data_IF_793613199269
#
_entry.id   IF_793613199269
#
_cell.length_a   1.000
_cell.length_b   1.000
_cell.length_c   1.000
_cell.angle_alpha   90.00
_cell.angle_beta   90.00
_cell.angle_gamma   90.00
#
_symmetry.space_group_name_H-M   'P 1'
#
loop_
_entity.id
_entity.type
_entity.pdbx_description
1 polymer ?
#
# COMPACT_ATOMS: atom_id res chain seq x y z
N UNK A 1 6.91 24.53 6.61
CA UNK A 1 6.72 22.60 6.80
C UNK A 1 5.42 22.72 7.57
N UNK A 2 4.95 21.61 6.80
CA UNK A 2 3.47 21.09 7.09
C UNK A 2 3.12 20.57 8.52
N UNK A 3 2.72 20.23 9.37
CA UNK A 3 2.48 19.57 10.59
C UNK A 3 1.77 18.04 10.10
N UNK A 4 2.15 17.37 11.37
CA UNK A 4 1.75 15.75 11.15
C UNK A 4 0.19 16.37 10.85
N UNK A 5 -0.80 16.57 11.45
CA UNK A 5 -1.93 17.07 11.53
C UNK A 5 -2.57 17.00 10.58
N UNK A 6 -1.72 17.74 9.85
CA UNK A 6 -2.19 18.77 8.48
C UNK A 6 -1.83 17.98 6.96
N UNK A 7 -0.68 16.87 6.99
CA UNK A 7 -1.04 16.18 6.19
C UNK A 7 -1.52 14.50 6.13
N UNK A 8 -2.10 14.45 7.60
CA UNK A 8 -2.44 13.29 7.86
C UNK A 8 -4.18 13.76 7.21
N UNK A 9 -4.70 14.91 7.63
CA UNK A 9 -6.19 15.51 6.99
C UNK A 9 -6.37 15.34 5.32
N UNK A 10 -5.49 15.61 5.00
CA UNK A 10 -5.07 15.87 3.51
C UNK A 10 -4.61 14.84 2.76
N UNK A 11 -4.60 13.64 3.97
CA UNK A 11 -4.40 11.91 3.33
C UNK A 11 -5.65 11.64 2.94
N UNK A 12 -6.21 11.78 4.66
CA UNK A 12 -7.79 11.38 5.37
C UNK A 12 -8.84 11.44 4.24
N UNK A 13 -8.89 12.48 3.69
CA UNK A 13 -9.86 12.95 2.39
C UNK A 13 -10.18 11.98 1.54
N UNK A 14 -9.22 11.44 0.85
CA UNK A 14 -8.78 10.27 0.10
C UNK A 14 -9.70 8.96 0.96
N UNK A 15 -10.03 8.66 1.99
CA UNK A 15 -10.21 7.52 2.53
C UNK A 15 -11.80 6.87 1.84
N UNK A 16 -13.03 7.70 1.54
CA UNK A 16 -13.91 7.48 0.98
C UNK A 16 -13.94 6.71 -0.58
N UNK A 17 -12.72 7.05 -1.23
CA UNK A 17 -11.86 6.81 -2.44
C UNK A 17 -11.13 5.35 -2.43
N UNK A 18 -10.78 5.28 -1.08
CA UNK A 18 -9.68 4.40 -1.06
C UNK A 18 -10.83 3.03 -0.57
N UNK A 19 -11.84 3.22 0.00
CA UNK A 19 -12.44 2.07 0.94
C UNK A 19 -13.56 1.47 -0.51
N UNK A 20 -13.80 2.37 -1.52
CA UNK A 20 -14.41 1.82 -2.41
C UNK A 20 -13.54 0.83 -3.65
N UNK A 21 -12.10 1.39 -3.74
CA UNK A 21 -11.66 0.73 -4.22
C UNK A 21 -10.78 -0.97 -3.74
N UNK A 22 -10.58 -0.67 -2.30
CA UNK A 22 -10.82 -2.14 -1.48
C UNK A 22 -11.66 -2.50 -1.64
N UNK A 23 -12.84 -2.35 -1.17
CA UNK A 23 -13.95 -3.09 -1.07
C UNK A 23 -14.50 -4.31 -2.40
N UNK A 24 -14.16 -3.51 -3.44
CA UNK A 24 -14.05 -4.70 -4.48
C UNK A 24 -12.65 -5.81 -4.94
N UNK A 25 -11.53 -5.20 -3.93
CA UNK A 25 -10.91 -6.48 -3.90
C UNK A 25 -11.44 -7.52 -2.37
N UNK A 26 -12.10 -7.16 -1.81
CA UNK A 26 -12.67 -8.00 -0.12
C UNK A 26 -14.09 -9.00 -0.58
N UNK A 27 -14.50 -8.48 -2.06
CA UNK A 27 -15.94 -8.96 -2.26
C UNK A 27 -15.74 -10.09 -3.34
N UNK A 28 -16.63 -10.56 -3.63
CA UNK A 28 -16.68 -11.94 -4.70
C UNK A 28 -17.86 -11.82 -4.98
N UNK A 29 -18.16 -12.00 -5.93
CA UNK A 29 -19.78 -13.07 -6.48
C UNK A 29 -20.27 -14.25 -5.35
N UNK A 30 -21.59 -14.26 -4.64
CA UNK A 30 -21.76 -15.28 -3.93
C UNK A 30 -21.94 -16.53 -5.16
N UNK A 31 -21.51 -18.02 -4.46
CA UNK A 31 -22.45 -18.98 -4.92
C UNK A 31 -23.30 -18.90 -5.47
N UNK A 32 -24.07 -19.80 -6.64
CA UNK A 32 -25.36 -19.80 -6.87
C UNK A 32 -26.55 -20.31 -5.98
N UNK A 33 -26.43 -20.96 -4.77
CA UNK A 33 -26.88 -21.69 -3.72
C UNK A 33 -27.45 -20.62 -3.10
N UNK A 34 -26.30 -19.58 -2.90
CA UNK A 34 -26.88 -18.36 -1.76
C UNK A 34 -27.36 -17.52 -2.74
N UNK A 35 -27.21 -17.01 -4.24
CA UNK A 35 -27.79 -16.01 -4.56
C UNK A 35 -29.41 -16.76 -5.14
N UNK A 36 -29.83 -17.66 -5.61
CA UNK A 36 -31.05 -18.63 -5.41
C UNK A 36 -31.89 -18.35 -4.66
N UNK A 37 -31.11 -18.73 -2.89
CA UNK A 37 -32.29 -19.09 -2.44
C UNK A 37 -32.27 -18.29 -1.22
N UNK A 38 -31.13 -17.47 -0.98
CA UNK A 38 -31.23 -16.36 0.28
C UNK A 38 -30.59 -14.75 -0.40
N UNK A 39 -31.09 -14.50 -1.58
CA UNK A 39 -31.23 -13.06 -2.24
C UNK A 39 -29.51 -12.58 -1.73
N UNK A 40 -28.74 -12.61 -2.36
CA UNK A 40 -27.17 -12.62 -1.88
C UNK A 40 -26.44 -12.76 -2.89
N UNK A 41 -26.24 -11.38 -3.66
CA UNK A 41 -25.64 -11.04 -4.93
C UNK A 41 -23.86 -11.11 -4.27
N UNK A 42 -23.80 -10.81 -3.47
CA UNK A 42 -22.08 -10.84 -2.69
C UNK A 42 -21.94 -11.00 -1.58
N UNK A 43 -20.89 -11.68 -1.37
CA UNK A 43 -20.03 -12.14 -0.30
C UNK A 43 -18.46 -11.84 -0.04
N UNK A 44 -18.22 -11.79 1.48
CA UNK A 44 -16.56 -11.35 1.62
C UNK A 44 -15.70 -12.60 1.71
N UNK A 45 -14.26 -12.68 0.72
CA UNK A 45 -13.73 -13.76 1.31
C UNK A 45 -13.29 -14.22 2.22
N UNK A 46 -13.13 -13.04 3.59
CA UNK A 46 -12.32 -13.20 4.71
C UNK A 46 -13.24 -13.03 5.95
N UNK A 47 -13.61 -13.92 6.64
CA UNK A 47 -14.02 -13.53 7.73
C UNK A 47 -13.28 -13.05 9.34
N UNK A 48 -11.99 -12.95 8.30
CA UNK A 48 -11.06 -12.05 9.23
C UNK A 48 -11.01 -10.81 8.79
N UNK A 49 -10.65 -9.55 9.97
CA UNK A 49 -10.35 -8.13 9.86
C UNK A 49 -9.00 -8.24 8.86
N UNK A 50 -9.00 -7.72 8.01
CA UNK A 50 -7.85 -7.47 7.21
C UNK A 50 -7.81 -5.93 7.58
N UNK A 51 -6.07 -5.16 8.14
CA UNK A 51 -5.74 -4.44 8.26
C UNK A 51 -4.96 -3.83 7.29
N UNK A 52 -5.80 -2.60 6.45
CA UNK A 52 -4.68 -2.20 5.53
C UNK A 52 -4.26 -0.68 5.86
N UNK A 53 -2.92 -0.82 5.61
CA UNK A 53 -2.35 0.66 5.80
C UNK A 53 -2.72 1.73 4.48
N UNK A 54 -2.96 2.98 4.51
CA UNK A 54 -3.33 3.67 3.44
C UNK A 54 -2.56 5.20 3.70
N UNK A 55 -1.78 4.70 2.39
CA UNK A 55 -0.97 6.24 2.16
C UNK A 55 -0.97 6.85 0.95
N UNK A 56 -1.58 7.60 0.91
CA UNK A 56 -1.58 9.02 -0.32
C UNK A 56 -0.84 9.83 -0.66
N UNK A 57 -0.02 9.93 -1.68
CA UNK A 57 0.84 11.04 -1.92
C UNK A 57 0.49 12.10 -2.91
N UNK A 58 1.05 13.12 -2.70
CA UNK A 58 0.45 14.82 -3.66
C UNK A 58 0.67 14.23 -4.63
N UNK A 59 -0.23 15.66 -5.61
CA UNK A 59 0.23 15.02 -7.47
C UNK A 59 1.68 15.40 -7.35
N UNK A 60 2.13 15.17 -8.78
CA UNK A 60 3.95 15.49 -9.08
C UNK A 60 4.76 14.32 -8.65
N UNK A 61 4.31 13.14 -7.52
CA UNK A 61 4.97 12.26 -7.04
C UNK A 61 5.25 11.11 -7.92
N UNK A 62 4.07 10.55 -8.91
CA UNK A 62 3.62 9.62 -9.97
C UNK A 62 4.66 9.70 -10.92
N UNK A 63 4.77 11.00 -11.37
CA UNK A 63 5.60 11.51 -12.70
C UNK A 63 7.25 11.50 -12.28
N UNK A 64 7.02 11.83 -11.05
CA UNK A 64 8.81 12.21 -10.66
C UNK A 64 9.44 10.45 -10.33
N UNK A 65 8.43 9.74 -9.16
CA UNK A 65 8.55 7.97 -9.19
C UNK A 65 7.66 7.28 -9.02
N UNK A 66 7.31 6.93 -10.56
CA UNK A 66 6.53 5.82 -10.82
C UNK A 66 5.87 4.83 -10.52
N UNK A 67 7.59 3.68 -10.20
CA UNK A 67 7.75 2.53 -9.85
C UNK A 67 7.95 2.70 -8.05
N UNK A 68 8.05 3.81 -7.53
CA UNK A 68 8.41 3.53 -6.21
C UNK A 68 7.47 3.78 -4.83
N UNK A 69 7.40 2.86 -4.19
CA UNK A 69 6.59 3.12 -2.80
C UNK A 69 7.43 3.30 -1.78
N UNK A 70 7.20 4.12 -1.09
CA UNK A 70 7.47 4.50 0.40
C UNK A 70 7.07 4.70 1.43
N UNK A 71 8.27 3.66 2.34
CA UNK A 71 7.44 3.12 4.08
C UNK A 71 7.90 4.18 4.92
N UNK A 72 7.58 4.77 5.94
CA UNK A 72 8.56 5.22 7.02
C UNK A 72 9.32 4.41 7.71
N UNK A 73 10.54 4.63 7.86
CA UNK A 73 12.02 4.18 8.44
C UNK A 73 12.20 4.52 9.58
N UNK A 74 12.81 5.60 9.82
CA UNK A 74 13.06 6.68 10.80
C UNK A 74 12.42 7.63 11.15
N UNK A 75 12.45 8.18 12.78
CA UNK A 75 11.71 8.86 13.75
C UNK A 75 13.04 10.02 14.43
N UNK A 76 12.78 11.49 14.97
CA UNK A 76 13.97 11.54 15.44
C UNK A 76 13.48 11.32 16.97
N UNK A 77 12.44 11.16 17.23
CA UNK A 77 11.51 10.74 19.00
C UNK A 77 12.43 9.25 18.96
N UNK A 78 12.89 8.58 17.74
CA UNK A 78 12.97 6.63 18.08
C UNK A 78 11.86 6.43 18.29
N UNK A 79 10.47 6.95 18.08
CA UNK A 79 9.39 6.22 18.02
C UNK A 79 9.33 4.67 17.39
N UNK A 80 8.21 4.05 17.31
CA UNK A 80 8.35 2.76 16.52
C UNK A 80 7.87 3.32 15.13
N UNK A 81 8.33 2.73 13.63
CA UNK A 81 8.51 3.26 12.61
C UNK A 81 7.33 2.37 11.79
N UNK A 82 6.23 2.77 10.66
CA UNK A 82 5.94 1.87 9.91
C UNK A 82 6.69 1.18 9.35
N UNK A 83 7.70 0.84 8.74
CA UNK A 83 8.42 -0.02 8.37
C UNK A 83 8.88 -1.12 9.72
N UNK A 84 9.33 -0.72 10.60
CA UNK A 84 9.09 -1.77 11.81
C UNK A 84 7.69 -2.30 12.10
N UNK A 85 6.93 -1.91 12.24
CA UNK A 85 5.58 -2.21 12.18
C UNK A 85 4.83 -3.72 11.24
N UNK A 86 5.58 -3.33 9.89
CA UNK A 86 4.93 -3.77 8.72
C UNK A 86 6.47 -5.08 8.65
N UNK A 87 7.49 -4.78 9.30
CA UNK A 87 8.45 -6.16 9.29
C UNK A 87 7.78 -6.93 10.68
N UNK A 88 7.57 -6.50 11.62
CA UNK A 88 6.81 -7.45 12.56
C UNK A 88 5.24 -7.76 12.63
N UNK A 89 4.89 -7.85 11.71
CA UNK A 89 3.93 -8.70 11.15
C UNK A 89 2.67 -7.88 11.25
N UNK A 90 2.59 -6.20 11.65
CA UNK A 90 1.53 -5.88 11.84
C UNK A 90 1.09 -5.43 9.70
N UNK A 91 -0.38 -5.32 9.83
CA UNK A 91 -0.87 -4.89 8.35
C UNK A 91 -0.90 -6.25 7.25
N UNK A 92 -2.31 -6.40 6.86
CA UNK A 92 -2.01 -7.69 5.47
C UNK A 92 -2.20 -6.38 4.38
N UNK A 93 -2.55 -5.81 3.99
CA UNK A 93 -2.50 -5.03 2.76
C UNK A 93 -1.99 -3.61 2.80
N UNK A 94 -1.21 -3.09 2.06
CA UNK A 94 -1.11 -1.27 2.22
C UNK A 94 -1.44 -0.88 0.24
N UNK A 95 -2.68 0.04 0.92
CA UNK A 95 -2.72 0.67 -0.26
C UNK A 95 -1.77 2.30 -0.72
N UNK A 96 -1.05 1.79 -1.58
CA UNK A 96 -0.27 3.06 -2.13
C UNK A 96 -0.77 3.81 -2.85
N UNK A 97 -1.63 5.16 -3.10
CA UNK A 97 -1.95 5.59 -4.30
C UNK A 97 -1.06 7.27 -4.55
N UNK A 98 -1.29 7.34 -5.58
CA UNK A 98 -1.17 9.43 -6.14
C UNK A 98 -2.17 10.19 -6.22
N UNK A 99 -2.50 11.03 -5.56
CA UNK A 99 -3.08 12.35 -5.72
C UNK A 99 -3.63 12.42 -7.33
N UNK A 100 -4.38 12.82 -7.65
CA UNK A 100 -5.00 13.22 -8.81
C UNK A 100 -4.65 14.85 -8.89
N UNK A 101 -3.71 15.18 -10.19
CA UNK A 101 -3.12 16.22 -10.40
C UNK A 101 -4.89 17.70 -10.55
N UNK A 102 -6.10 16.87 -10.64
CA UNK A 102 -7.35 17.82 -10.48
C UNK A 102 -7.54 17.94 -9.40
N UNK A 103 -7.11 17.11 -8.31
CA UNK A 103 -7.52 17.35 -6.54
C UNK A 103 -8.79 16.18 -6.49
N UNK A 104 -9.43 15.84 -7.78
CA UNK A 104 -10.82 15.04 -7.45
C UNK A 104 -10.44 13.52 -7.26
N UNK A 105 -9.71 13.17 -7.24
CA UNK A 105 -9.15 11.33 -7.26
C UNK A 105 -7.84 10.80 -6.54
N UNK A 106 -7.94 9.81 -7.32
CA UNK A 106 -6.67 9.06 -6.96
C UNK A 106 -6.15 8.19 -8.40
N UNK A 107 -5.04 8.55 -9.30
CA UNK A 107 -4.75 8.53 -10.35
C UNK A 107 -3.68 7.42 -10.72
N UNK A 108 -3.18 7.48 -9.96
CA UNK A 108 -1.92 6.16 -9.78
C UNK A 108 -1.97 5.71 -8.34
N UNK A 109 -2.17 4.01 -8.35
CA UNK A 109 -2.23 3.78 -7.08
C UNK A 109 -2.19 1.74 -7.46
N UNK A 110 -1.61 1.68 -6.03
CA UNK A 110 -0.96 -0.17 -5.69
C UNK A 110 -2.11 -0.78 -4.62
N UNK A 111 -2.46 -1.77 -4.82
CA UNK A 111 -2.79 -2.72 -3.27
C UNK A 111 -1.67 -3.52 -3.21
N UNK A 112 -0.75 -3.36 -2.17
CA UNK A 112 0.08 -4.02 -1.70
C UNK A 112 0.13 -5.09 -0.83
N UNK A 113 0.72 -6.23 -0.91
CA UNK A 113 1.27 -7.26 0.07
C UNK A 113 1.70 -7.23 0.57
N UNK A 114 1.27 -7.31 1.98
CA UNK A 114 2.33 -6.89 3.26
C UNK A 114 3.15 -8.45 3.77
N UNK A 115 2.70 -9.27 3.45
CA UNK A 115 2.77 -10.63 3.81
C UNK A 115 3.88 -10.90 2.61
N UNK A 116 3.59 -10.81 1.51
CA UNK A 116 4.56 -10.96 0.04
C UNK A 116 5.90 -9.75 0.09
N UNK A 117 5.52 -8.78 0.87
CA UNK A 117 6.08 -7.53 0.96
C UNK A 117 7.45 -8.01 2.26
N UNK A 118 6.96 -8.99 2.91
CA UNK A 118 7.83 -9.13 4.45
C UNK A 118 8.68 -10.19 3.88
N UNK A 119 7.88 -11.77 3.15
CA UNK A 119 8.90 -12.70 2.84
C UNK A 119 9.77 -12.04 1.89
N UNK A 120 9.57 -11.19 0.91
CA UNK A 120 10.89 -10.66 -0.09
C UNK A 120 12.17 -10.06 0.42
N UNK A 121 11.62 -9.33 1.53
CA UNK A 121 12.68 -8.66 2.58
C UNK A 121 13.25 -9.55 3.22
N UNK A 122 12.22 -10.47 3.90
CA UNK A 122 13.60 -11.94 4.41
C UNK A 122 14.52 -12.57 3.46
N UNK A 123 14.33 -12.77 2.46
CA UNK A 123 14.69 -13.28 1.28
C UNK A 123 15.91 -12.87 0.90
N UNK A 124 15.87 -11.43 0.74
CA UNK A 124 16.81 -10.46 0.74
C UNK A 124 17.78 -10.18 1.62
N UNK A 125 17.69 -10.87 2.90
CA UNK A 125 18.54 -10.54 3.79
C UNK A 125 19.36 -11.91 4.21
N UNK A 126 18.64 -12.90 3.52
CA UNK A 126 19.27 -14.29 3.44
C UNK A 126 20.14 -14.42 2.11
N UNK A 127 19.73 -14.14 1.01
CA UNK A 127 20.30 -14.55 -0.37
C UNK A 127 20.76 -13.31 -1.01
N UNK A 128 20.72 -12.02 -0.58
CA UNK A 128 20.85 -10.65 -1.51
C UNK A 128 20.16 -10.08 -2.15
N UNK A 129 18.54 -10.90 -2.49
CA UNK A 129 18.04 -10.26 -3.42
C UNK A 129 17.82 -8.90 -3.95
N UNK A 130 18.12 -9.07 -5.24
CA UNK A 130 18.13 -7.58 -5.72
C UNK A 130 16.95 -7.03 -5.88
N UNK A 131 16.39 -6.75 -5.00
CA UNK A 131 15.20 -5.79 -4.56
C UNK A 131 16.02 -3.80 -4.75
N UNK A 132 15.24 -3.21 -5.69
CA UNK A 132 16.13 -2.13 -5.49
C UNK A 132 15.12 -1.40 -4.12
N UNK A 133 15.70 -0.74 -3.56
CA UNK A 133 16.00 0.44 -2.38
C UNK A 133 16.58 1.11 -1.70
N UNK A 134 16.05 2.16 -1.34
CA UNK A 134 17.08 2.77 -0.61
C UNK A 134 16.98 4.13 0.43
N UNK A 135 17.60 4.77 1.21
CA UNK A 135 16.42 5.55 2.34
C UNK A 135 17.20 6.89 2.20
N UNK A 136 16.11 7.60 2.51
CA UNK A 136 15.95 9.33 2.49
C UNK A 136 15.67 9.57 3.44
N UNK A 137 16.22 10.92 4.10
CA UNK A 137 16.06 11.85 4.98
C UNK A 137 15.96 12.96 4.58
N UNK A 138 14.19 13.54 5.34
CA UNK A 138 13.26 14.61 5.16
C UNK A 138 14.75 15.50 5.89
N UNK A 139 13.94 16.87 5.91
CA UNK A 139 14.70 18.33 6.69
C UNK A 139 13.92 18.03 7.73
N UNK A 140 12.98 17.46 8.24
CA UNK A 140 12.10 17.61 9.59
C UNK A 140 13.05 16.29 10.35
N UNK A 141 13.99 15.95 10.02
CA UNK A 141 14.53 14.49 10.79
C UNK A 141 14.03 13.27 10.46
N UNK A 142 13.16 12.59 9.72
CA UNK A 142 12.33 11.52 9.35
C UNK A 142 12.53 10.79 8.22
N UNK A 143 12.98 9.77 8.48
CA UNK A 143 13.47 8.91 7.42
C UNK A 143 12.19 7.97 6.60
N UNK A 144 12.68 7.47 5.23
CA UNK A 144 11.60 6.61 4.41
C UNK A 144 12.43 5.25 3.63
N UNK A 145 12.01 4.90 3.64
CA UNK A 145 13.06 4.07 2.67
C UNK A 145 11.78 3.85 1.23
N UNK A 146 12.78 4.16 0.16
CA UNK A 146 11.59 3.73 -0.81
C UNK A 146 12.31 2.47 -1.52
N UNK A 147 11.33 1.74 -2.07
CA UNK A 147 11.37 0.43 -2.70
C UNK A 147 10.86 0.73 -4.50
N UNK A 148 11.71 0.07 -5.29
CA UNK A 148 10.92 0.08 -6.48
C UNK A 148 9.94 -1.60 -6.67
N UNK A 149 8.55 -1.15 -6.66
CA UNK A 149 7.57 -2.24 -6.68
C UNK A 149 7.89 -3.18 -8.35
N UNK A 150 9.13 -2.93 -9.16
CA UNK A 150 9.24 -3.95 -10.19
C UNK A 150 10.41 -4.71 -9.65
N UNK A 151 11.28 -4.78 -9.08
CA UNK A 151 12.49 -5.63 -8.16
C UNK A 151 12.04 -6.33 -7.25
N UNK A 152 11.01 -6.66 -7.04
CA UNK A 152 10.38 -7.65 -6.22
C UNK A 152 9.82 -8.86 -7.30
N UNK A 153 9.98 -10.19 -6.35
CA UNK A 153 9.80 -10.98 -6.67
C UNK A 153 8.58 -11.66 -7.43
N UNK A 154 8.56 -12.01 -8.91
CA UNK A 154 7.21 -12.70 -9.51
C UNK A 154 6.03 -13.73 -8.65
N UNK A 155 6.78 -13.98 -7.13
CA UNK A 155 6.26 -15.13 -6.50
C UNK A 155 6.82 -14.72 -5.38
N UNK A 156 5.92 -14.72 -4.22
CA UNK A 156 4.33 -14.37 -4.10
C UNK A 156 4.02 -13.01 -4.75
N UNK A 157 3.14 -12.92 -5.34
CA UNK A 157 3.25 -11.31 -5.96
C UNK A 157 2.73 -10.56 -5.08
N UNK A 158 4.02 -9.43 -5.55
CA UNK A 158 3.83 -8.26 -4.27
C UNK A 158 2.58 -7.05 -4.33
N UNK A 159 2.47 -7.21 -5.51
CA UNK A 159 1.09 -6.20 -5.87
C UNK A 159 -0.39 -7.01 -6.12
N UNK A 160 -1.34 -7.00 -5.17
CA UNK A 160 -2.21 -7.67 -5.40
C UNK A 160 -3.11 -6.85 -6.55
N UNK A 161 -3.09 -5.47 -6.87
CA UNK A 161 -4.05 -4.99 -7.85
C UNK A 161 -3.50 -4.27 -7.91
N UNK A 162 -3.55 -2.68 -9.36
CA UNK A 162 -2.88 -2.01 -9.69
C UNK A 162 -4.01 -1.17 -10.36
N UNK A 163 -3.73 0.11 -10.52
CA UNK A 163 -4.58 1.05 -11.23
C UNK A 163 -4.35 0.98 -12.77
N UNK A 164 -3.13 0.63 -13.05
CA UNK A 164 -2.74 0.93 -14.39
C UNK A 164 -1.62 -0.98 -13.75
N UNK A 165 -1.50 -1.55 -15.73
CA UNK A 165 -0.53 -2.85 -15.20
C UNK A 165 1.03 -2.23 -14.96
N UNK A 166 1.39 -3.61 -14.32
CA UNK A 166 2.95 -2.80 -14.26
C UNK A 166 3.45 -3.42 -15.21
N UNK A 167 3.87 -2.80 -16.65
CA UNK A 167 5.04 -3.37 -17.24
C UNK A 167 6.44 -3.50 -17.00
N UNK A 168 6.47 -5.26 -16.60
CA UNK A 168 7.67 -5.61 -15.82
C UNK A 168 8.85 -6.27 -16.97
#
# INVERSE_FOLDING_TARGET
MRDYATNRRWSDQYLPRVKQIIAEHLLTEAPDPLDWHEATDLVTMDVNLRHVAVRVRRPGYAQRYPFDFTVRSSLPSGAETELSKIVNGHGDWMFYGHASASGDGIDAWWLIDLRAFRAALIRRGMAGNGIRCGNRRNADGTCFTWFDVRSFPQYPPLVVSASRPLLI
#
